data_IF_198274729079
#
_entry.id   IF_198274729079
#
_cell.length_a   1.000
_cell.length_b   1.000
_cell.length_c   1.000
_cell.angle_alpha   90.00
_cell.angle_beta   90.00
_cell.angle_gamma   90.00
#
_symmetry.space_group_name_H-M   'P 1'
#
loop_
_entity.id
_entity.type
_entity.pdbx_description
1 polymer ?
#
# COMPACT_ATOMS: atom_id res chain seq x y z
N UNK A 1 -32.67 29.72 16.32
CA UNK A 1 -31.47 29.60 15.39
C UNK A 1 -30.18 28.85 15.98
N UNK A 2 -30.05 27.82 14.90
CA UNK A 2 -29.37 26.33 15.64
C UNK A 2 -28.04 26.71 15.61
N UNK A 3 -27.18 26.84 16.54
CA UNK A 3 -25.99 26.80 17.16
C UNK A 3 -24.82 25.84 16.15
N UNK A 4 -24.00 26.75 15.24
CA UNK A 4 -23.30 26.67 14.48
C UNK A 4 -21.80 25.80 15.38
N UNK A 5 -21.89 24.67 15.38
CA UNK A 5 -21.11 23.90 15.71
C UNK A 5 -19.48 24.62 15.03
N UNK A 6 -18.46 25.19 16.37
CA UNK A 6 -17.38 25.63 16.12
C UNK A 6 -16.60 24.21 16.08
N UNK A 7 -15.61 24.50 14.88
CA UNK A 7 -14.81 23.28 14.65
C UNK A 7 -13.81 23.56 15.50
N UNK A 8 -12.77 22.92 16.45
CA UNK A 8 -11.64 23.34 17.15
C UNK A 8 -10.79 23.11 16.03
N UNK A 9 -10.38 24.00 15.46
CA UNK A 9 -8.80 24.49 14.65
C UNK A 9 -7.35 23.54 15.48
N UNK A 10 -7.33 22.68 15.04
CA UNK A 10 -5.45 21.98 15.44
C UNK A 10 -4.75 23.58 15.18
N UNK A 11 -4.08 24.04 15.93
CA UNK A 11 -2.98 24.42 15.29
C UNK A 11 -1.52 23.53 14.61
N UNK A 12 -1.73 23.48 13.84
CA UNK A 12 -0.07 23.17 13.60
C UNK A 12 0.77 24.07 13.78
N UNK A 13 1.91 23.46 14.58
CA UNK A 13 3.03 24.66 14.92
C UNK A 13 3.28 25.75 13.76
N UNK A 14 3.08 26.96 13.82
CA UNK A 14 4.14 27.82 13.06
C UNK A 14 5.28 27.31 12.67
N UNK A 15 5.67 27.08 11.20
CA UNK A 15 6.74 26.98 10.85
C UNK A 15 8.09 27.72 11.90
N UNK A 16 8.64 27.83 12.38
CA UNK A 16 10.13 27.97 12.85
C UNK A 16 10.48 28.60 11.58
N UNK A 17 11.07 29.77 11.59
CA UNK A 17 12.05 30.76 11.13
C UNK A 17 13.21 29.77 11.30
N UNK A 18 13.50 29.31 9.99
CA UNK A 18 14.76 28.09 10.27
C UNK A 18 16.05 29.06 9.56
N UNK A 19 16.84 28.94 10.56
CA UNK A 19 18.31 29.43 10.33
C UNK A 19 18.71 28.82 9.27
N UNK A 20 20.16 29.42 8.48
CA UNK A 20 20.69 28.95 7.81
C UNK A 20 20.70 27.23 7.61
N UNK A 21 21.56 26.86 8.51
CA UNK A 21 21.48 25.51 8.91
C UNK A 21 20.62 24.32 8.32
N UNK A 22 19.33 25.06 7.93
CA UNK A 22 18.22 23.71 7.48
C UNK A 22 17.73 23.64 5.94
N UNK A 23 18.88 24.49 5.36
CA UNK A 23 19.37 23.90 3.67
C UNK A 23 19.06 22.37 3.33
N UNK A 24 19.14 21.91 4.45
CA UNK A 24 19.20 20.30 3.98
C UNK A 24 18.07 19.35 4.46
N UNK A 25 17.14 19.98 4.82
CA UNK A 25 15.85 19.95 4.48
C UNK A 25 14.71 19.99 3.29
N UNK A 26 15.36 20.92 2.46
CA UNK A 26 14.38 21.30 1.78
C UNK A 26 14.27 20.49 1.04
N UNK A 27 15.21 19.46 0.51
CA UNK A 27 14.73 18.54 -0.81
C UNK A 27 13.66 17.38 -0.23
N UNK A 28 13.18 17.24 1.17
CA UNK A 28 12.06 16.34 1.49
C UNK A 28 10.90 17.18 0.95
N UNK A 29 10.78 18.39 0.81
CA UNK A 29 9.76 19.19 0.65
C UNK A 29 9.35 19.28 -0.77
N UNK A 30 10.35 19.11 -1.67
CA UNK A 30 10.07 18.76 -3.51
C UNK A 30 9.03 17.06 -3.38
N UNK A 31 8.49 16.74 -2.50
CA UNK A 31 7.90 15.57 -2.46
C UNK A 31 6.55 15.06 -3.79
N UNK A 32 5.57 16.45 -3.87
CA UNK A 32 4.64 15.82 -4.69
C UNK A 32 5.35 16.12 -6.28
N UNK A 33 4.82 15.44 -7.33
CA UNK A 33 5.44 15.53 -8.61
C UNK A 33 4.89 16.97 -9.31
N UNK A 34 4.10 17.22 -8.80
CA UNK A 34 3.16 18.49 -8.99
C UNK A 34 3.62 19.74 -8.62
N UNK A 35 4.23 20.09 -7.77
CA UNK A 35 5.38 20.80 -7.15
C UNK A 35 6.64 20.78 -7.69
N UNK A 36 6.98 19.73 -7.80
CA UNK A 36 8.49 19.79 -8.56
C UNK A 36 8.09 20.18 -10.14
N UNK A 37 7.14 19.53 -10.93
CA UNK A 37 6.90 20.25 -12.08
C UNK A 37 6.71 21.85 -11.93
N UNK A 38 6.23 22.52 -11.29
CA UNK A 38 5.56 23.77 -11.41
C UNK A 38 7.28 24.69 -11.42
N UNK A 39 7.82 24.20 -9.92
CA UNK A 39 9.03 24.78 -9.40
C UNK A 39 10.34 24.78 -10.82
N UNK A 40 10.33 23.31 -11.16
CA UNK A 40 11.42 23.22 -12.10
C UNK A 40 11.44 23.93 -13.67
N UNK A 41 9.60 23.93 -14.08
CA UNK A 41 9.73 24.81 -15.01
C UNK A 41 9.98 26.06 -14.97
N UNK A 42 9.35 26.99 -14.01
CA UNK A 42 9.61 28.41 -13.81
C UNK A 42 11.22 28.57 -13.51
N UNK A 43 11.96 27.66 -12.68
CA UNK A 43 13.57 28.12 -12.74
C UNK A 43 14.10 27.48 -13.94
N UNK A 44 13.36 26.86 -15.24
CA UNK A 44 14.00 26.38 -16.06
C UNK A 44 13.55 27.64 -17.19
N UNK A 45 13.16 28.25 -17.35
CA UNK A 45 12.22 29.72 -17.97
C UNK A 45 13.02 30.33 -17.50
N UNK A 46 13.40 30.79 -16.17
CA UNK A 46 14.23 31.93 -15.61
C UNK A 46 15.59 31.80 -16.17
N UNK A 47 15.96 30.79 -16.02
CA UNK A 47 17.34 30.34 -16.64
C UNK A 47 17.88 30.62 -18.06
N UNK A 48 16.69 30.34 -18.72
CA UNK A 48 16.64 30.39 -20.34
C UNK A 48 16.05 32.24 -20.30
N UNK A 49 15.91 33.21 -19.88
CA UNK A 49 15.03 34.13 -20.01
C UNK A 49 13.78 34.09 -20.92
N UNK A 50 12.98 32.62 -20.65
CA UNK A 50 11.74 32.79 -22.02
C UNK A 50 10.42 33.26 -20.22
N UNK A 51 9.58 33.94 -21.03
CA UNK A 51 8.32 34.64 -20.12
C UNK A 51 7.75 33.16 -19.67
N UNK A 52 7.11 32.40 -18.54
CA UNK A 52 6.43 31.56 -18.18
C UNK A 52 5.22 31.89 -17.72
N UNK A 53 4.19 31.23 -18.87
CA UNK A 53 3.01 31.56 -18.32
C UNK A 53 2.14 30.58 -17.72
N UNK A 54 1.41 30.87 -16.84
CA UNK A 54 0.83 29.78 -15.53
C UNK A 54 -0.35 29.38 -16.30
N UNK A 55 -0.68 29.34 -17.93
CA UNK A 55 -2.12 29.21 -18.71
C UNK A 55 -1.03 27.74 -19.02
N UNK A 56 0.77 27.92 -19.32
CA UNK A 56 1.20 26.80 -20.14
C UNK A 56 1.54 26.19 -19.64
N UNK A 57 1.96 26.21 -17.92
CA UNK A 57 2.29 24.87 -17.07
C UNK A 57 0.75 24.13 -16.92
N UNK A 58 -0.45 24.55 -16.73
CA UNK A 58 -1.56 23.87 -16.78
C UNK A 58 -1.98 23.24 -17.91
N UNK A 59 -1.40 24.00 -19.29
CA UNK A 59 -1.85 23.08 -20.48
C UNK A 59 -1.16 21.38 -20.50
N UNK A 60 0.59 21.81 -19.99
CA UNK A 60 1.70 20.79 -20.12
C UNK A 60 1.12 19.62 -18.89
N UNK A 61 1.36 20.68 -17.87
CA UNK A 61 0.91 19.38 -16.70
C UNK A 61 -0.35 19.31 -15.87
N UNK A 62 -1.03 19.50 -16.57
CA UNK A 62 -2.98 18.91 -16.26
C UNK A 62 -2.58 19.97 -14.53
N UNK A 63 -2.00 20.75 -14.28
CA UNK A 63 -2.24 21.34 -12.92
C UNK A 63 -3.01 22.75 -13.47
N UNK A 64 -4.37 23.24 -12.12
CA UNK A 64 -5.08 24.06 -12.35
C UNK A 64 -4.22 25.51 -11.85
N UNK A 65 -4.16 26.42 -12.60
CA UNK A 65 -3.80 27.82 -12.29
C UNK A 65 -3.67 28.54 -10.62
N UNK A 66 -5.01 28.16 -10.05
CA UNK A 66 -5.31 28.33 -8.70
C UNK A 66 -3.43 27.74 -7.53
N UNK A 67 -4.10 26.47 -8.18
CA UNK A 67 -2.94 25.33 -7.55
C UNK A 67 -1.41 25.83 -7.38
N UNK A 68 -0.73 26.41 -8.65
CA UNK A 68 0.09 26.68 -9.34
C UNK A 68 0.50 27.80 -8.11
N UNK A 69 -0.42 29.40 -8.68
CA UNK A 69 -0.04 30.28 -8.20
C UNK A 69 0.42 29.90 -6.31
N UNK A 70 -0.66 29.08 -5.63
CA UNK A 70 -0.51 29.01 -4.08
C UNK A 70 0.71 28.32 -4.43
N UNK A 71 1.37 27.12 -5.27
CA UNK A 71 2.53 26.88 -4.69
C UNK A 71 3.52 27.62 -5.14
N UNK A 72 3.61 28.76 -6.11
CA UNK A 72 4.14 30.30 -5.93
C UNK A 72 4.47 30.61 -4.88
N UNK A 73 3.00 31.26 -4.71
CA UNK A 73 2.94 32.47 -2.91
C UNK A 73 3.54 31.69 -2.01
N UNK A 74 3.14 30.49 -1.46
CA UNK A 74 2.95 29.83 -0.25
C UNK A 74 4.43 29.18 -0.39
N UNK A 75 5.10 28.80 -1.08
CA UNK A 75 6.26 27.99 -1.10
C UNK A 75 6.25 26.62 -0.21
N UNK A 76 5.38 26.58 0.50
CA UNK A 76 4.38 24.96 1.30
C UNK A 76 4.00 24.28 0.42
N UNK A 77 4.06 22.72 0.66
CA UNK A 77 3.60 21.65 0.46
C UNK A 77 2.27 21.72 0.81
N UNK A 78 1.40 21.97 0.29
CA UNK A 78 -0.26 20.91 0.18
C UNK A 78 -0.12 19.49 0.81
N UNK A 79 -0.76 19.51 1.52
CA UNK A 79 -1.02 17.79 1.98
C UNK A 79 -2.00 17.11 0.53
N UNK A 80 -1.58 15.91 -0.10
CA UNK A 80 -1.60 15.77 -1.15
C UNK A 80 -3.25 15.14 -0.66
N UNK A 81 -4.58 16.04 -1.17
CA UNK A 81 -6.12 15.42 -1.06
C UNK A 81 -6.24 14.84 -1.97
N UNK A 82 -5.53 14.99 -3.08
CA UNK A 82 -5.84 13.30 -3.70
C UNK A 82 -5.24 12.33 -4.23
N UNK A 83 -5.89 11.47 -2.93
CA UNK A 83 -5.72 10.18 -3.16
C UNK A 83 -6.60 9.73 -4.90
N UNK A 84 -5.99 8.69 -5.06
CA UNK A 84 -6.83 8.33 -6.47
C UNK A 84 -8.56 7.57 -6.13
N UNK A 85 -8.37 8.11 -4.87
CA UNK A 85 -9.51 6.68 -4.49
C UNK A 85 -10.98 7.71 -4.18
N UNK A 86 -12.13 7.38 -4.87
CA UNK A 86 -13.12 8.66 -4.60
C UNK A 86 -13.30 8.88 -3.21
N UNK A 87 -13.52 10.36 -2.82
CA UNK A 87 -13.83 11.03 -1.78
C UNK A 87 -14.99 10.30 -1.43
N UNK A 88 -15.13 9.69 -0.67
CA UNK A 88 -16.42 8.76 0.26
C UNK A 88 -16.72 9.60 1.54
N UNK A 89 -16.35 10.84 1.33
CA UNK A 89 -16.31 11.94 2.68
C UNK A 89 -17.68 12.65 2.31
N UNK A 90 -17.84 12.81 1.00
CA UNK A 90 -19.08 13.22 1.12
C UNK A 90 -20.33 13.29 1.82
N UNK A 91 -21.30 14.19 1.87
CA UNK A 91 -22.09 14.29 2.77
C UNK A 91 -23.38 12.88 2.15
N UNK A 92 -24.01 11.97 2.45
CA UNK A 92 -24.69 10.61 2.62
C UNK A 92 -25.73 11.23 1.01
N UNK A 93 -25.14 10.99 -0.03
CA UNK A 93 -25.89 11.18 -1.32
C UNK A 93 -27.63 10.48 -0.78
N UNK A 94 -28.22 11.20 -0.70
CA UNK A 94 -29.69 10.80 -0.42
C UNK A 94 -30.34 10.10 -1.86
N UNK A 95 -30.44 9.09 -1.22
CA UNK A 95 -30.85 7.73 -2.86
C UNK A 95 -32.18 8.67 -2.95
N UNK A 96 -31.86 8.93 -4.47
CA UNK A 96 -33.38 9.71 -4.95
C UNK A 96 -34.14 8.73 -5.27
N UNK A 97 -35.53 8.82 -5.63
CA UNK A 97 -36.43 8.46 -6.03
C UNK A 97 -35.88 8.03 -7.61
N UNK A 98 -35.18 8.38 -8.25
CA UNK A 98 -34.31 8.07 -9.86
C UNK A 98 -33.41 6.82 -9.41
N UNK A 99 -32.83 6.77 -8.26
CA UNK A 99 -31.92 5.54 -8.43
C UNK A 99 -33.02 4.25 -7.32
N UNK A 100 -33.63 4.76 -6.76
CA UNK A 100 -34.73 3.90 -5.84
C UNK A 100 -35.51 3.11 -7.42
N UNK A 101 -36.14 3.77 -8.39
CA UNK A 101 -36.98 3.09 -9.40
C UNK A 101 -35.83 2.49 -10.57
N UNK A 102 -34.38 3.02 -10.40
CA UNK A 102 -33.90 2.12 -11.41
C UNK A 102 -33.07 1.08 -10.68
N UNK A 103 -32.95 1.03 -9.33
CA UNK A 103 -32.60 -0.36 -8.85
C UNK A 103 -34.15 -1.22 -9.41
N UNK A 104 -34.98 -0.69 -8.91
CA UNK A 104 -36.45 -1.66 -8.77
C UNK A 104 -36.46 -2.12 -10.53
N UNK A 105 -36.60 -1.25 -11.21
CA UNK A 105 -36.47 -1.45 -12.60
C UNK A 105 -35.27 -2.59 -12.86
N UNK A 106 -34.14 -2.59 -12.27
CA UNK A 106 -33.06 -3.53 -12.22
C UNK A 106 -33.58 -4.93 -11.71
N UNK A 107 -33.99 -4.87 -10.44
CA UNK A 107 -34.78 -5.74 -9.71
C UNK A 107 -35.64 -6.58 -10.68
N UNK A 108 -36.44 -5.73 -11.71
CA UNK A 108 -37.72 -6.59 -12.59
C UNK A 108 -37.11 -7.46 -13.69
N UNK A 109 -35.69 -6.50 -14.39
CA UNK A 109 -35.82 -6.61 -16.25
C UNK A 109 -34.69 -7.50 -16.04
N UNK A 110 -33.67 -8.02 -14.65
CA UNK A 110 -32.46 -8.80 -14.63
C UNK A 110 -32.28 -10.15 -14.66
N UNK A 111 -32.14 -11.16 -16.32
CA UNK A 111 -31.77 -12.33 -16.17
C UNK A 111 -31.89 -13.17 -14.47
N UNK A 112 -32.34 -14.42 -15.00
CA UNK A 112 -32.48 -14.75 -13.27
C UNK A 112 -30.99 -15.57 -13.02
N UNK A 113 -30.09 -15.42 -13.89
CA UNK A 113 -28.69 -15.67 -13.45
C UNK A 113 -28.29 -14.82 -12.50
N UNK A 114 -28.62 -13.43 -12.44
CA UNK A 114 -28.09 -12.94 -11.49
C UNK A 114 -28.39 -12.82 -10.19
N UNK A 115 -30.11 -13.24 -9.94
CA UNK A 115 -31.42 -13.13 -8.93
C UNK A 115 -31.19 -13.86 -7.92
N UNK A 116 -29.95 -15.53 -8.22
CA UNK A 116 -29.97 -16.45 -7.22
C UNK A 116 -28.28 -17.20 -6.54
N UNK A 117 -28.47 -16.04 -5.20
CA UNK A 117 -27.14 -16.35 -4.54
C UNK A 117 -27.84 -16.34 -3.07
N UNK A 118 -29.16 -16.69 -2.33
CA UNK A 118 -29.06 -16.95 -0.96
C UNK A 118 -29.43 -18.27 -0.81
N UNK A 119 -28.55 -19.79 -0.23
CA UNK A 119 -28.63 -20.63 0.86
C UNK A 119 -28.52 -22.19 -0.38
N UNK A 120 -27.60 -22.89 -0.21
CA UNK A 120 -27.49 -23.94 -0.84
C UNK A 120 -27.93 -25.35 0.48
N UNK A 121 -27.85 -26.72 -0.05
CA UNK A 121 -26.68 -27.32 -0.48
C UNK A 121 -27.59 -29.28 -1.69
N UNK A 122 -27.23 -29.79 -2.23
CA UNK A 122 -25.61 -30.22 -1.85
C UNK A 122 -24.76 -30.45 -3.55
N UNK A 123 -23.15 -30.70 -3.44
CA UNK A 123 -22.32 -31.22 -4.33
C UNK A 123 -22.24 -30.52 -5.87
N UNK A 124 -21.68 -30.02 -5.98
CA UNK A 124 -20.59 -28.86 -7.25
C UNK A 124 -19.22 -29.02 -7.02
N UNK A 125 -18.39 -30.06 -6.80
CA UNK A 125 -17.02 -29.73 -6.43
C UNK A 125 -16.49 -28.62 -8.17
N UNK A 126 -15.41 -27.75 -6.90
CA UNK A 126 -15.06 -26.42 -7.63
C UNK A 126 -14.50 -26.74 -9.20
N UNK A 127 -15.17 -25.72 -10.22
CA UNK A 127 -14.35 -25.75 -11.35
C UNK A 127 -13.00 -24.98 -11.07
N UNK A 128 -12.06 -25.27 -10.32
CA UNK A 128 -11.01 -24.45 -10.41
C UNK A 128 -10.51 -24.34 -11.67
N UNK A 129 -9.29 -22.92 -11.80
CA UNK A 129 -9.13 -22.54 -13.13
C UNK A 129 -8.21 -23.74 -14.03
N UNK A 130 -7.22 -24.92 -12.81
CA UNK A 130 -7.06 -26.03 -12.95
C UNK A 130 -7.77 -27.24 -14.18
N UNK A 131 -9.28 -26.89 -13.31
CA UNK A 131 -9.33 -28.06 -14.29
C UNK A 131 -10.45 -27.58 -15.64
N UNK A 132 -10.64 -26.10 -15.74
CA UNK A 132 -11.26 -25.85 -17.04
C UNK A 132 -10.13 -25.67 -18.05
N UNK A 133 -8.78 -25.76 -17.45
CA UNK A 133 -7.77 -25.57 -18.27
C UNK A 133 -7.73 -26.88 -19.08
N UNK A 134 -7.45 -27.52 -18.14
CA UNK A 134 -7.05 -29.37 -18.07
C UNK A 134 -8.36 -30.13 -19.35
N UNK A 135 -9.34 -29.38 -19.27
CA UNK A 135 -10.54 -29.49 -20.61
C UNK A 135 -10.41 -29.61 -21.48
N UNK A 136 -9.96 -27.57 -21.77
CA UNK A 136 -9.67 -27.35 -23.19
C UNK A 136 -8.69 -28.03 -23.74
N UNK A 137 -7.58 -28.11 -22.64
CA UNK A 137 -6.35 -29.09 -23.80
C UNK A 137 -6.57 -30.52 -23.92
N UNK A 138 -7.60 -30.72 -23.14
CA UNK A 138 -8.12 -32.32 -23.99
C UNK A 138 -9.06 -32.46 -24.92
N UNK A 139 -10.24 -31.30 -24.61
CA UNK A 139 -10.70 -31.10 -26.04
C UNK A 139 -10.31 -30.81 -27.36
N UNK A 140 -9.33 -29.41 -27.42
CA UNK A 140 -8.46 -29.00 -28.32
C UNK A 140 -7.37 -29.38 -28.74
N UNK A 141 -6.61 -29.95 -27.73
CA UNK A 141 -5.51 -30.63 -27.90
C UNK A 141 -4.10 -29.58 -28.41
N UNK A 142 -5.00 -28.46 -27.90
CA UNK A 142 -3.62 -27.13 -27.75
C UNK A 142 -3.21 -26.92 -26.49
N UNK A 143 -1.96 -27.43 -26.06
CA UNK A 143 -1.46 -27.26 -25.15
C UNK A 143 -0.87 -25.78 -24.83
N UNK A 144 -1.81 -24.49 -24.16
CA UNK A 144 -0.79 -23.06 -23.83
C UNK A 144 0.71 -22.90 -23.76
N UNK A 145 0.97 -22.14 -24.25
CA UNK A 145 2.57 -21.96 -24.19
C UNK A 145 3.07 -22.06 -22.78
N UNK A 146 2.47 -21.80 -21.64
CA UNK A 146 2.93 -21.75 -20.67
C UNK A 146 2.19 -22.68 -19.65
N UNK A 147 1.52 -23.53 -20.31
CA UNK A 147 2.23 -25.28 -19.95
C UNK A 147 3.06 -26.14 -20.60
N UNK A 148 3.10 -25.93 -21.96
CA UNK A 148 4.29 -26.23 -22.64
C UNK A 148 5.83 -26.24 -21.79
N UNK A 149 5.99 -24.79 -21.63
CA UNK A 149 7.11 -24.52 -21.07
C UNK A 149 7.41 -24.88 -19.44
N UNK A 150 6.39 -25.44 -18.81
CA UNK A 150 6.24 -26.12 -17.34
C UNK A 150 6.79 -27.30 -17.24
N UNK A 151 6.78 -28.12 -18.48
CA UNK A 151 7.17 -29.22 -18.95
C UNK A 151 8.72 -29.89 -18.72
N UNK A 152 9.65 -28.73 -18.97
CA UNK A 152 10.91 -28.94 -19.04
C UNK A 152 11.35 -28.81 -18.37
N UNK A 153 11.00 -28.34 -16.64
CA UNK A 153 11.32 -27.55 -15.55
C UNK A 153 10.97 -28.66 -14.40
N UNK A 154 11.59 -29.25 -13.65
CA UNK A 154 11.30 -29.84 -12.22
C UNK A 154 10.50 -28.57 -11.70
N UNK A 155 8.87 -29.36 -11.43
CA UNK A 155 8.64 -27.96 -10.27
C UNK A 155 9.36 -27.42 -8.96
N UNK A 156 9.05 -26.42 -8.84
CA UNK A 156 10.06 -25.52 -7.89
C UNK A 156 9.29 -25.67 -7.04
N UNK A 157 10.22 -26.66 -6.28
CA UNK A 157 9.70 -27.76 -4.75
C UNK A 157 9.58 -26.11 -3.94
N UNK A 158 8.22 -26.36 -3.70
CA UNK A 158 7.50 -25.24 -3.02
C UNK A 158 8.13 -25.12 -1.65
N UNK A 159 9.20 -24.31 -1.54
CA UNK A 159 9.77 -24.76 0.11
C UNK A 159 9.38 -23.94 0.77
N UNK A 160 8.48 -24.34 2.15
CA UNK A 160 7.40 -23.79 2.71
C UNK A 160 8.52 -22.27 3.02
N UNK A 161 7.32 -20.99 2.53
CA UNK A 161 7.77 -19.84 2.55
C UNK A 161 7.69 -19.23 3.84
N UNK A 162 7.38 -19.53 5.21
CA UNK A 162 6.61 -19.77 6.71
C UNK A 162 7.68 -20.23 7.38
N UNK A 163 8.55 -19.97 8.48
CA UNK A 163 9.07 -20.26 9.37
C UNK A 163 8.33 -20.53 10.71
N UNK A 164 8.19 -21.82 11.20
CA UNK A 164 7.54 -21.45 12.61
C UNK A 164 8.68 -21.58 13.73
N UNK A 165 8.35 -21.08 14.59
CA UNK A 165 8.68 -20.23 15.77
C UNK A 165 8.19 -20.34 16.88
N UNK A 166 8.66 -20.83 17.92
CA UNK A 166 8.42 -20.48 19.10
C UNK A 166 8.39 -19.15 20.34
N UNK A 167 7.75 -18.06 20.14
CA UNK A 167 7.50 -16.89 20.55
C UNK A 167 8.51 -17.09 21.94
N UNK A 168 8.49 -17.90 23.07
CA UNK A 168 8.67 -18.03 24.47
C UNK A 168 8.30 -17.40 25.41
N UNK A 169 7.09 -16.90 24.81
CA UNK A 169 6.08 -16.11 26.27
C UNK A 169 4.88 -16.16 25.56
N UNK A 170 3.57 -15.75 26.88
CA UNK A 170 2.59 -15.69 26.65
C UNK A 170 1.90 -14.61 26.00
N UNK A 171 2.47 -13.55 25.51
CA UNK A 171 2.15 -12.42 24.89
C UNK A 171 2.67 -12.80 23.47
N UNK A 172 3.25 -13.85 23.03
CA UNK A 172 3.44 -14.01 21.53
C UNK A 172 4.31 -13.19 20.83
N UNK A 173 4.82 -12.17 21.87
CA UNK A 173 5.92 -11.74 20.78
C UNK A 173 7.35 -12.17 21.13
N UNK A 174 7.98 -11.80 19.60
CA UNK A 174 9.11 -12.51 19.56
C UNK A 174 10.26 -11.98 20.65
N UNK A 175 10.82 -12.54 21.50
CA UNK A 175 11.95 -12.01 22.35
C UNK A 175 13.90 -12.35 21.48
N UNK A 176 14.59 -11.69 22.25
CA UNK A 176 15.75 -11.45 21.50
C UNK A 176 16.67 -13.17 21.14
N UNK A 177 16.23 -14.18 22.03
CA UNK A 177 16.59 -15.34 22.62
C UNK A 177 16.26 -16.19 21.00
N UNK A 178 14.80 -16.11 20.76
CA UNK A 178 14.09 -16.32 19.61
C UNK A 178 14.57 -16.08 18.46
N UNK A 179 14.72 -14.70 18.14
CA UNK A 179 15.26 -13.72 17.61
C UNK A 179 16.78 -14.45 16.89
N UNK A 180 17.23 -14.94 17.78
CA UNK A 180 18.56 -15.15 17.55
C UNK A 180 18.52 -16.64 16.87
N UNK A 181 17.69 -16.87 17.45
CA UNK A 181 17.73 -18.88 16.60
C UNK A 181 16.84 -18.66 14.96
N UNK A 182 16.13 -17.56 15.34
CA UNK A 182 15.41 -17.76 13.51
C UNK A 182 16.26 -16.63 12.88
N UNK A 183 17.49 -16.14 12.88
CA UNK A 183 18.61 -15.05 12.12
C UNK A 183 19.44 -16.45 10.67
N UNK A 184 19.87 -17.44 11.55
CA UNK A 184 20.60 -18.50 11.05
C UNK A 184 19.81 -18.55 9.54
N UNK A 185 18.46 -19.03 9.76
CA UNK A 185 17.84 -19.56 9.00
C UNK A 185 17.51 -18.15 7.51
N UNK A 186 17.18 -16.66 8.35
CA UNK A 186 16.91 -15.64 7.25
C UNK A 186 18.59 -15.41 6.53
N UNK A 187 19.73 -15.47 7.61
CA UNK A 187 21.15 -15.51 6.42
C UNK A 187 21.11 -17.01 5.24
N UNK A 188 20.43 -17.64 5.62
CA UNK A 188 20.74 -18.54 4.37
C UNK A 188 19.22 -18.03 3.29
N UNK A 189 18.42 -17.61 4.03
CA UNK A 189 17.21 -17.16 2.56
C UNK A 189 18.04 -16.19 1.72
N UNK A 190 18.89 -15.30 2.45
CA UNK A 190 19.08 -13.92 2.07
C UNK A 190 20.54 -14.00 1.15
N UNK A 191 21.37 -15.11 1.57
CA UNK A 191 22.94 -15.47 0.90
C UNK A 191 22.57 -15.42 -0.12
N UNK A 192 23.95 -14.63 -1.01
CA UNK A 192 24.25 -14.44 -2.19
C UNK A 192 23.26 -13.20 -2.93
N UNK A 193 22.31 -12.69 -2.40
CA UNK A 193 21.24 -11.67 -2.77
C UNK A 193 21.84 -10.48 -1.85
N UNK A 194 21.94 -9.08 -2.97
CA UNK A 194 22.01 -8.05 -2.72
C UNK A 194 20.64 -7.65 -1.81
N UNK A 195 20.33 -7.99 -0.56
CA UNK A 195 19.05 -7.26 0.02
C UNK A 195 19.52 -7.29 1.28
N UNK A 196 18.97 -6.12 2.11
CA UNK A 196 18.91 -6.06 3.71
C UNK A 196 17.91 -5.91 4.30
N UNK A 197 17.18 -6.89 5.40
CA UNK A 197 16.43 -6.98 6.55
C UNK A 197 16.13 -5.74 6.80
N UNK A 198 14.83 -5.51 6.53
CA UNK A 198 14.17 -3.91 6.94
C UNK A 198 13.50 -4.66 8.70
N UNK A 199 13.83 -4.30 10.06
CA UNK A 199 13.07 -4.44 11.36
C UNK A 199 12.88 -3.28 11.80
N UNK A 200 11.43 -3.44 12.66
CA UNK A 200 11.12 -2.48 13.25
C UNK A 200 11.72 -2.00 14.29
N UNK A 201 11.37 -1.02 15.10
CA UNK A 201 12.17 -0.89 16.52
C UNK A 201 11.75 -1.39 17.60
N UNK A 202 11.62 -2.67 17.66
CA UNK A 202 11.23 -3.20 18.62
C UNK A 202 12.73 -3.89 19.86
N UNK A 203 12.21 -3.69 21.06
CA UNK A 203 13.50 -4.43 21.46
C UNK A 203 14.47 -5.74 21.34
N UNK A 204 13.68 -6.42 21.03
CA UNK A 204 14.39 -7.30 20.60
C UNK A 204 15.41 -7.40 19.31
N UNK A 205 15.17 -6.36 18.13
CA UNK A 205 15.82 -6.56 17.63
C UNK A 205 16.42 -5.90 17.36
N UNK A 206 16.35 -4.29 18.61
CA UNK A 206 18.31 -3.40 18.85
C UNK A 206 18.82 -3.60 19.68
N UNK A 207 18.85 -5.24 20.41
CA UNK A 207 19.53 -5.82 21.17
C UNK A 207 20.98 -5.94 20.56
N UNK A 208 22.07 -4.66 21.49
CA UNK A 208 23.25 -5.21 20.80
C UNK A 208 23.79 -6.63 20.55
N UNK A 209 23.51 -7.66 21.12
CA UNK A 209 23.97 -8.76 20.56
C UNK A 209 23.12 -9.45 19.49
N UNK A 210 21.79 -9.01 18.93
CA UNK A 210 21.51 -9.26 17.71
C UNK A 210 21.96 -8.42 16.39
N UNK A 211 22.87 -7.16 16.72
CA UNK A 211 22.92 -6.63 15.46
C UNK A 211 24.77 -7.13 15.65
N UNK A 212 25.31 -6.92 16.60
CA UNK A 212 26.55 -7.93 16.85
C UNK A 212 26.84 -9.47 15.88
N UNK A 213 25.44 -10.13 16.24
CA UNK A 213 25.51 -11.59 15.63
C UNK A 213 25.07 -11.38 13.68
N UNK A 214 24.45 -10.00 13.49
CA UNK A 214 24.20 -9.84 12.10
C UNK A 214 25.30 -9.11 11.86
N UNK A 215 25.97 -8.27 12.08
CA UNK A 215 27.01 -7.91 11.62
C UNK A 215 28.71 -8.87 11.40
N UNK A 216 28.57 -9.70 12.32
CA UNK A 216 29.64 -10.84 12.19
C UNK A 216 29.12 -12.00 11.10
N UNK A 217 27.67 -11.72 10.68
CA UNK A 217 27.30 -12.71 9.37
C UNK A 217 27.35 -12.10 7.80
N UNK A 218 27.39 -10.54 8.11
CA UNK A 218 27.36 -9.85 7.01
C UNK A 218 26.09 -10.02 6.39
N UNK A 219 25.55 -9.68 6.99
CA UNK A 219 24.07 -9.42 7.06
C UNK A 219 23.18 -7.94 6.94
N UNK A 220 23.11 -6.96 5.87
CA UNK A 220 22.79 -5.72 6.05
C UNK A 220 21.47 -5.93 6.41
N UNK A 221 20.99 -4.87 7.28
CA UNK A 221 19.53 -4.14 8.19
C UNK A 221 19.79 -2.66 7.99
N UNK A 222 18.03 -3.08 8.56
CA UNK A 222 17.54 -1.45 8.41
C UNK A 222 16.68 -1.25 9.49
N UNK A 223 17.15 -0.56 10.24
CA UNK A 223 15.56 -0.49 11.60
C UNK A 223 15.16 0.69 11.56
N UNK A 224 14.19 0.27 11.24
CA UNK A 224 12.81 1.26 10.83
C UNK A 224 13.02 2.44 12.37
N UNK A 225 12.32 3.92 11.83
CA UNK A 225 12.26 4.72 12.91
C UNK A 225 10.68 4.02 13.73
N UNK A 226 11.17 4.86 14.86
CA UNK A 226 10.08 4.44 16.31
C UNK A 226 8.58 4.82 15.75
N UNK A 227 7.73 3.72 16.21
CA UNK A 227 6.32 4.60 16.26
C UNK A 227 6.29 4.91 14.92
N UNK A 228 6.33 4.19 13.47
CA UNK A 228 6.04 4.69 12.45
C UNK A 228 5.59 3.17 11.57
N UNK A 229 4.68 2.51 11.93
CA UNK A 229 4.19 1.85 11.28
C UNK A 229 3.39 1.33 9.96
N UNK A 230 3.65 2.58 9.16
CA UNK A 230 3.18 3.44 8.13
C UNK A 230 4.26 2.89 7.14
N UNK A 231 5.64 2.80 7.83
CA UNK A 231 6.65 2.07 7.13
C UNK A 231 7.26 1.32 6.90
N UNK A 232 6.54 0.45 7.59
CA UNK A 232 6.74 -1.05 8.17
C UNK A 232 5.58 -1.64 6.72
N UNK A 233 6.37 -2.23 5.53
CA UNK A 233 5.40 -2.93 4.65
C UNK A 233 4.96 -4.10 5.15
N UNK A 234 5.48 -5.12 6.12
CA UNK A 234 4.56 -5.98 6.98
C UNK A 234 3.24 -5.10 7.38
N UNK A 235 3.11 -4.45 8.14
CA UNK A 235 2.02 -3.71 8.29
C UNK A 235 1.25 -3.80 7.41
N UNK A 236 1.22 -3.15 6.32
CA UNK A 236 0.05 -2.63 5.02
C UNK A 236 -0.12 -4.00 4.73
N UNK A 237 0.54 -5.41 5.06
CA UNK A 237 0.25 -6.68 4.49
C UNK A 237 -0.73 -7.44 5.46
N UNK A 238 -0.22 -6.96 6.81
CA UNK A 238 -1.35 -7.74 7.97
C UNK A 238 -2.47 -7.55 7.91
N UNK A 239 -2.81 -5.84 8.09
CA UNK A 239 -4.08 -5.81 7.97
C UNK A 239 -5.07 -6.70 7.04
N UNK A 240 -5.10 -6.84 5.43
CA UNK A 240 -5.88 -7.32 4.93
C UNK A 240 -5.89 -8.73 5.64
N UNK A 241 -4.66 -9.69 6.20
CA UNK A 241 -4.73 -10.71 7.21
C UNK A 241 -5.85 -10.36 8.31
N UNK A 242 -5.60 -9.74 8.47
CA UNK A 242 -6.15 -9.44 9.95
C UNK A 242 -7.85 -9.39 9.83
N UNK A 243 -8.40 -8.77 8.71
CA UNK A 243 -9.67 -8.55 8.52
C UNK A 243 -10.29 -9.71 7.98
N UNK A 244 -9.83 -10.53 7.32
CA UNK A 244 -10.03 -11.95 6.72
C UNK A 244 -10.38 -12.82 8.05
N UNK A 245 -9.58 -12.69 8.88
CA UNK A 245 -9.72 -13.29 10.20
C UNK A 245 -10.50 -12.94 11.11
N UNK A 246 -10.67 -11.92 11.09
CA UNK A 246 -11.84 -11.37 11.59
C UNK A 246 -13.10 -12.11 10.98
N UNK A 247 -13.10 -11.68 9.72
CA UNK A 247 -14.19 -11.87 8.92
C UNK A 247 -14.71 -13.32 9.02
N UNK A 248 -13.83 -14.48 9.37
CA UNK A 248 -14.13 -15.97 9.61
C UNK A 248 -14.58 -16.31 10.70
N UNK A 249 -13.84 -15.52 12.00
CA UNK A 249 -14.57 -15.49 13.29
C UNK A 249 -15.54 -15.01 13.09
N UNK A 250 -16.44 -13.99 12.72
CA UNK A 250 -17.92 -13.21 12.84
C UNK A 250 -18.82 -14.71 11.61
N UNK A 251 -18.47 -15.20 11.10
CA UNK A 251 -19.01 -16.40 10.58
C UNK A 251 -19.02 -17.83 11.70
N UNK A 252 -18.44 -17.91 12.63
CA UNK A 252 -18.70 -19.22 13.15
C UNK A 252 -19.41 -18.93 14.59
N UNK A 253 -20.36 -17.70 14.30
CA UNK A 253 -21.22 -17.60 15.65
C UNK A 253 -22.70 -17.01 15.65
#
# INVERSE_FOLDING_TARGET
MPQRRKRRRFSTPPPVVATEEFASHQQAQLETPQRSAVLSTLYFCEVKGIACNLAEIREVFNIPESTASNIIKSKRAQRLQNADEPNTRGALRELTNSDANAIATYINEAPFKEKASVNPPPSKKEWSRRIVQKRVTEVSGIKTHRAAVKEDHPEPTQKERCMPYDAGNSNGKINAVTFLKILPHLRDATLGREVAIYMDCDSAHKLKKVLEWMDANGMDYIIGAPSSPDLLVMETWVKPLRDRFKARRSQTI
#
